data_IF_785600882106
#
_entry.id   IF_785600882106
#
_cell.length_a   1.000
_cell.length_b   1.000
_cell.length_c   1.000
_cell.angle_alpha   90.00
_cell.angle_beta   90.00
_cell.angle_gamma   90.00
#
_symmetry.space_group_name_H-M   'P 1'
#
loop_
_entity.id
_entity.type
_entity.pdbx_description
1 polymer ?
#
# COMPACT_ATOMS: atom_id res chain seq x y z
N UNK A 1 -22.11 -18.25 7.57
CA UNK A 1 -22.25 -17.55 8.45
C UNK A 1 -20.69 -17.80 9.00
N UNK A 2 -20.05 -16.37 9.48
CA UNK A 2 -18.74 -16.26 10.18
C UNK A 2 -19.56 -15.59 11.05
N UNK A 3 -18.50 -16.89 12.29
CA UNK A 3 -18.77 -16.41 13.28
C UNK A 3 -18.45 -15.31 13.88
N UNK A 4 -19.37 -14.59 14.58
CA UNK A 4 -19.39 -13.52 15.13
C UNK A 4 -18.37 -12.71 16.18
N UNK A 5 -17.64 -13.87 16.69
CA UNK A 5 -16.86 -13.53 17.95
C UNK A 5 -15.44 -13.19 18.04
N UNK A 6 -14.58 -13.29 16.82
CA UNK A 6 -13.19 -12.66 16.94
C UNK A 6 -12.94 -11.88 15.18
N UNK A 7 -12.33 -11.47 15.55
CA UNK A 7 -11.40 -10.74 14.58
C UNK A 7 -9.70 -11.25 13.31
N UNK A 8 -9.67 -11.01 12.15
CA UNK A 8 -8.03 -11.35 12.03
C UNK A 8 -8.03 -10.26 11.39
N UNK A 9 -6.80 -9.32 11.79
CA UNK A 9 -6.16 -8.15 11.33
C UNK A 9 -4.99 -8.06 11.20
N UNK A 10 -4.15 -7.78 9.94
CA UNK A 10 -2.76 -7.21 10.12
C UNK A 10 -2.21 -6.57 10.88
N UNK A 11 -1.00 -7.24 11.37
CA UNK A 11 -0.26 -6.17 12.81
C UNK A 11 1.07 -5.73 12.55
N UNK A 12 1.21 -4.72 13.27
CA UNK A 12 2.55 -3.90 12.88
C UNK A 12 3.68 -4.42 13.98
N UNK A 13 4.61 -5.09 13.57
CA UNK A 13 5.53 -5.66 14.56
C UNK A 13 5.51 -4.43 15.78
N UNK A 14 5.55 -3.08 15.25
CA UNK A 14 6.27 -2.54 16.45
C UNK A 14 5.34 -1.83 17.20
N UNK A 15 4.17 -1.46 16.61
CA UNK A 15 2.90 -0.86 17.43
C UNK A 15 2.30 -1.80 18.02
N UNK A 16 1.81 -2.98 17.76
CA UNK A 16 1.56 -4.37 18.04
C UNK A 16 2.65 -5.25 18.88
N UNK A 17 3.53 -5.48 18.78
CA UNK A 17 4.71 -5.76 20.05
C UNK A 17 3.87 -6.42 21.23
N UNK A 18 3.51 -5.72 22.10
CA UNK A 18 3.13 -6.32 23.25
C UNK A 18 2.08 -6.94 23.50
N UNK A 19 0.87 -6.90 22.46
CA UNK A 19 0.00 -7.74 21.76
C UNK A 19 0.07 -9.16 21.25
N UNK A 20 1.56 -9.08 20.65
CA UNK A 20 1.73 -10.39 19.40
C UNK A 20 2.60 -11.14 21.14
N UNK A 21 3.50 -10.37 21.79
CA UNK A 21 4.11 -10.96 22.85
C UNK A 21 3.15 -11.52 23.72
N UNK A 22 2.04 -11.01 24.67
CA UNK A 22 1.55 -11.93 25.25
C UNK A 22 0.73 -13.37 24.88
N UNK A 23 0.45 -13.15 23.70
CA UNK A 23 -0.20 -14.24 23.03
C UNK A 23 1.29 -15.00 23.01
N UNK A 24 2.33 -15.11 22.47
CA UNK A 24 3.33 -16.11 22.50
C UNK A 24 4.36 -16.76 23.33
N UNK A 25 4.28 -15.36 24.40
CA UNK A 25 5.02 -15.95 25.57
C UNK A 25 4.04 -16.70 26.43
N UNK A 26 2.77 -16.57 26.13
CA UNK A 26 1.39 -17.59 27.24
C UNK A 26 1.69 -19.25 26.59
N UNK A 27 1.45 -19.14 25.08
CA UNK A 27 1.57 -20.37 23.78
C UNK A 27 2.79 -21.18 24.46
N UNK A 28 3.90 -20.37 23.87
CA UNK A 28 5.36 -20.74 23.54
C UNK A 28 6.44 -21.15 24.53
N UNK A 29 6.56 -19.92 25.52
CA UNK A 29 7.27 -19.87 26.84
C UNK A 29 6.23 -20.60 28.23
N UNK A 30 5.00 -20.38 28.24
CA UNK A 30 4.76 -20.55 29.48
C UNK A 30 3.66 -21.78 29.21
N UNK A 31 3.33 -22.44 28.43
CA UNK A 31 2.52 -23.68 27.72
C UNK A 31 3.72 -25.02 27.34
N UNK A 32 4.14 -24.26 25.81
CA UNK A 32 5.43 -25.15 25.57
C UNK A 32 6.86 -25.27 26.43
N UNK A 33 7.08 -24.44 26.92
CA UNK A 33 8.43 -24.73 27.61
C UNK A 33 9.85 -24.51 26.74
N UNK A 34 9.52 -23.58 25.82
CA UNK A 34 10.09 -22.70 24.61
C UNK A 34 11.01 -22.05 25.33
N UNK A 35 12.06 -21.62 25.38
CA UNK A 35 13.66 -20.97 26.04
C UNK A 35 13.03 -19.17 25.69
N UNK A 36 12.85 -18.35 26.62
CA UNK A 36 12.13 -17.11 26.44
C UNK A 36 13.48 -16.72 25.29
N UNK A 37 14.96 -16.71 25.38
CA UNK A 37 15.48 -16.32 24.15
C UNK A 37 15.27 -17.35 22.78
N UNK A 38 15.03 -17.96 22.57
CA UNK A 38 14.63 -18.49 21.29
C UNK A 38 13.36 -18.73 20.66
N UNK A 39 12.65 -17.86 21.77
CA UNK A 39 11.13 -17.23 20.93
C UNK A 39 11.35 -15.59 20.06
N UNK A 40 12.14 -15.25 20.24
CA UNK A 40 12.47 -13.71 19.90
C UNK A 40 13.53 -13.85 18.55
N UNK A 41 13.07 -13.27 17.52
CA UNK A 41 14.60 -13.45 16.48
C UNK A 41 14.75 -12.49 15.88
N UNK A 42 15.54 -12.45 15.09
CA UNK A 42 16.50 -10.89 13.98
C UNK A 42 15.26 -11.18 12.85
N UNK A 43 14.37 -11.81 12.67
CA UNK A 43 12.97 -11.92 11.43
C UNK A 43 12.02 -11.26 11.77
N UNK A 44 12.06 -11.24 12.79
CA UNK A 44 10.25 -10.64 13.61
C UNK A 44 10.06 -9.31 13.18
N UNK A 45 11.20 -8.46 12.98
CA UNK A 45 10.91 -7.36 12.38
C UNK A 45 10.86 -6.91 10.87
N UNK A 46 10.95 -8.13 9.96
CA UNK A 46 10.71 -8.25 8.80
C UNK A 46 9.90 -9.24 8.54
N UNK A 47 9.01 -9.69 9.27
CA UNK A 47 8.27 -10.55 9.15
C UNK A 47 6.99 -9.38 8.63
N UNK A 48 5.65 -10.52 8.19
CA UNK A 48 4.09 -9.45 8.22
C UNK A 48 3.69 -10.88 9.03
N UNK A 49 2.60 -10.01 10.22
CA UNK A 49 2.32 -10.54 11.14
C UNK A 49 0.61 -10.09 10.94
N UNK A 50 -0.06 -11.25 12.01
CA UNK A 50 -1.70 -10.92 11.77
C UNK A 50 -1.76 -11.46 13.21
N UNK A 51 -2.82 -10.95 13.68
CA UNK A 51 -3.38 -10.98 15.28
C UNK A 51 -4.75 -10.95 14.95
N UNK A 52 -5.23 -12.20 15.93
CA UNK A 52 -6.53 -12.13 15.84
C UNK A 52 -7.37 -11.88 17.50
N UNK A 53 -7.98 -11.36 16.89
CA UNK A 53 -9.19 -10.43 18.62
C UNK A 53 -10.50 -10.49 18.92
N UNK A 54 -10.71 -11.04 20.21
CA UNK A 54 -12.00 -10.95 20.51
C UNK A 54 -12.92 -9.69 20.59
N UNK A 55 -14.28 -9.50 20.37
CA UNK A 55 -15.06 -8.85 20.42
C UNK A 55 -14.76 -7.99 21.56
N UNK A 56 -14.02 -7.91 22.43
CA UNK A 56 -13.70 -6.81 23.74
C UNK A 56 -12.06 -5.92 23.40
N UNK A 57 -11.32 -6.39 22.16
CA UNK A 57 -10.13 -6.51 21.35
C UNK A 57 -9.21 -6.92 22.07
N UNK A 58 -9.00 -7.77 22.61
CA UNK A 58 -8.16 -8.07 23.51
C UNK A 58 -7.41 -9.43 22.30
N UNK A 59 -6.30 -9.71 22.76
CA UNK A 59 -5.11 -10.32 21.68
C UNK A 59 -5.36 -11.66 22.05
N UNK A 60 -5.99 -12.60 20.78
CA UNK A 60 -6.17 -14.13 21.40
C UNK A 60 -5.62 -14.89 20.62
N UNK A 61 -4.80 -14.63 19.52
CA UNK A 61 -3.83 -15.15 18.56
C UNK A 61 -3.08 -14.98 17.73
N UNK A 62 -2.12 -15.55 16.88
CA UNK A 62 -1.53 -14.53 16.15
C UNK A 62 -0.45 -15.52 15.16
N UNK A 63 0.07 -14.89 14.04
CA UNK A 63 0.61 -15.78 13.51
C UNK A 63 1.69 -14.71 12.40
N UNK A 64 3.01 -15.54 11.90
CA UNK A 64 3.56 -14.93 10.99
C UNK A 64 4.02 -15.10 9.48
N UNK A 65 4.67 -14.73 8.66
CA UNK A 65 5.02 -14.76 7.19
C UNK A 65 6.19 -14.47 7.21
N UNK A 66 7.36 -15.39 7.12
CA UNK A 66 8.77 -14.65 7.01
C UNK A 66 8.97 -13.98 5.45
N UNK A 67 10.15 -13.62 5.40
CA UNK A 67 10.58 -12.97 3.94
C UNK A 67 11.20 -14.20 3.38
N UNK A 68 11.20 -15.36 3.85
CA UNK A 68 11.94 -16.59 3.55
C UNK A 68 10.66 -17.70 3.42
N UNK A 69 9.41 -17.03 2.80
CA UNK A 69 8.40 -17.45 2.70
C UNK A 69 7.94 -19.03 3.69
N UNK A 70 8.10 -18.60 5.00
CA UNK A 70 7.43 -19.47 5.32
C UNK A 70 6.55 -18.94 6.51
N UNK A 71 5.66 -19.89 7.19
CA UNK A 71 4.54 -19.55 8.45
C UNK A 71 4.75 -20.11 9.44
N UNK A 72 5.05 -19.21 10.16
CA UNK A 72 5.89 -19.47 11.88
C UNK A 72 4.66 -18.67 12.75
N UNK A 73 5.30 -19.48 14.38
CA UNK A 73 5.09 -18.56 14.92
C UNK A 73 3.43 -18.33 15.76
N UNK A 74 2.57 -19.57 15.04
CA UNK A 74 1.23 -19.31 15.18
C UNK A 74 1.10 -19.98 16.67
N UNK A 75 0.30 -19.23 17.14
CA UNK A 75 -0.10 -19.06 18.64
C UNK A 75 -1.61 -18.93 18.54
N UNK A 76 -2.52 -19.77 19.04
CA UNK A 76 -3.85 -19.43 19.65
C UNK A 76 -4.14 -19.68 21.32
N UNK A 77 -4.64 -18.73 22.23
CA UNK A 77 -4.42 -19.05 23.62
C UNK A 77 -5.93 -20.72 23.86
N UNK A 78 -5.35 -21.38 24.67
CA UNK A 78 -5.65 -22.09 24.93
C UNK A 78 -7.70 -22.65 24.62
N UNK A 79 -7.72 -21.26 25.12
CA UNK A 79 -9.87 -21.25 25.73
C UNK A 79 -10.10 -20.64 24.62
N UNK A 80 -9.42 -19.85 23.28
CA UNK A 80 -10.10 -20.10 21.82
C UNK A 80 -9.72 -20.82 21.08
N UNK A 81 -9.15 -22.37 21.25
CA UNK A 81 -8.66 -23.30 20.66
C UNK A 81 -9.86 -23.68 20.27
N UNK A 82 -10.10 -24.94 18.84
CA UNK A 82 -11.24 -25.37 18.50
C UNK A 82 -12.43 -24.17 17.72
N UNK A 83 -12.47 -23.19 18.13
CA UNK A 83 -13.73 -21.98 17.58
C UNK A 83 -12.77 -21.36 16.45
N UNK A 84 -12.27 -22.03 15.44
CA UNK A 84 -11.89 -21.64 14.23
C UNK A 84 -10.92 -20.62 14.12
N UNK A 85 -10.25 -19.99 15.11
CA UNK A 85 -8.73 -18.85 15.07
C UNK A 85 -7.77 -19.01 14.07
N UNK A 86 -7.35 -20.14 14.70
CA UNK A 86 -6.23 -21.12 13.75
C UNK A 86 -6.22 -20.99 12.63
N UNK A 87 -7.20 -21.42 11.83
CA UNK A 87 -8.06 -21.64 10.29
C UNK A 87 -7.64 -20.33 9.86
N UNK A 88 -8.36 -19.10 10.91
CA UNK A 88 -8.79 -17.70 10.14
C UNK A 88 -7.47 -16.95 9.98
N UNK A 89 -6.11 -17.23 11.03
CA UNK A 89 -4.94 -16.62 10.85
C UNK A 89 -4.18 -17.38 10.13
N UNK A 90 -4.48 -18.74 9.55
CA UNK A 90 -3.46 -19.47 8.69
C UNK A 90 -4.01 -18.99 7.53
N UNK A 91 -5.61 -18.77 7.27
CA UNK A 91 -5.92 -17.96 5.91
C UNK A 91 -5.37 -16.51 5.52
N UNK A 92 -5.49 -15.54 6.57
CA UNK A 92 -4.87 -14.65 6.40
C UNK A 92 -3.53 -14.84 5.95
N UNK A 93 -2.46 -15.30 6.78
CA UNK A 93 -1.07 -15.31 5.81
C UNK A 93 -1.32 -16.10 4.50
N UNK A 94 -2.40 -17.07 4.55
CA UNK A 94 -1.73 -17.75 3.09
C UNK A 94 -2.49 -16.26 1.73
N UNK A 95 -3.46 -15.61 2.36
CA UNK A 95 -3.79 -14.74 1.24
C UNK A 95 -3.25 -13.32 1.08
N UNK A 96 -1.95 -13.73 2.19
CA UNK A 96 -0.97 -12.47 2.05
C UNK A 96 0.29 -12.83 1.04
N UNK A 97 0.50 -14.29 1.41
CA UNK A 97 1.55 -14.74 0.48
C UNK A 97 0.95 -14.99 -1.06
N UNK A 98 -0.78 -15.42 -1.16
CA UNK A 98 -1.08 -15.01 -2.53
C UNK A 98 -0.72 -13.81 -3.15
N UNK A 99 -0.99 -12.94 -2.65
CA UNK A 99 -1.32 -11.24 -3.03
C UNK A 99 0.46 -11.17 -3.28
N UNK A 100 1.29 -11.23 -2.17
CA UNK A 100 2.59 -11.17 -2.78
C UNK A 100 3.05 -12.04 -4.05
N UNK A 101 2.56 -12.95 -4.89
CA UNK A 101 2.43 -13.57 -5.80
C UNK A 101 3.25 -15.11 -5.56
N UNK A 102 3.51 -15.30 -4.50
CA UNK A 102 4.34 -16.48 -4.21
C UNK A 102 3.70 -17.79 -4.67
N UNK A 103 4.79 -19.09 -5.15
CA UNK A 103 4.00 -20.07 -5.91
C UNK A 103 3.94 -21.17 -4.64
N UNK A 104 4.65 -20.54 -3.44
CA UNK A 104 4.69 -21.81 -2.52
C UNK A 104 4.75 -21.65 -1.11
N UNK A 105 4.35 -21.63 -0.09
CA UNK A 105 4.40 -21.16 1.26
C UNK A 105 5.41 -22.67 2.33
N UNK A 106 6.43 -22.43 2.81
CA UNK A 106 6.78 -23.29 3.89
C UNK A 106 6.12 -23.79 5.18
N UNK A 107 6.25 -24.20 6.05
CA UNK A 107 6.18 -23.94 7.66
C UNK A 107 6.76 -25.64 8.51
N UNK A 108 7.07 -25.42 9.89
CA UNK A 108 8.05 -26.21 9.91
C UNK A 108 6.95 -27.13 11.51
N UNK A 109 6.10 -27.66 11.13
CA UNK A 109 4.54 -28.26 12.08
C UNK A 109 5.26 -29.45 12.83
N UNK A 110 5.07 -28.80 14.10
CA UNK A 110 4.79 -29.76 15.33
C UNK A 110 4.40 -30.64 14.71
N UNK A 111 4.47 -31.85 15.39
CA UNK A 111 3.80 -32.91 14.70
C UNK A 111 2.14 -33.43 14.96
N UNK A 112 1.85 -32.99 16.54
CA UNK A 112 0.75 -32.40 16.82
C UNK A 112 -0.37 -31.71 15.77
N UNK A 113 0.48 -31.34 15.42
CA UNK A 113 -0.32 -29.91 14.15
C UNK A 113 -0.32 -30.43 12.92
N UNK A 114 0.07 -31.65 12.82
CA UNK A 114 0.53 -32.08 11.07
C UNK A 114 -0.98 -32.19 10.67
N UNK A 115 -2.05 -32.72 10.90
CA UNK A 115 -3.25 -32.85 10.83
C UNK A 115 -4.05 -31.53 10.48
N UNK A 116 -4.04 -30.42 11.32
CA UNK A 116 -4.33 -28.72 10.98
C UNK A 116 -3.81 -28.72 9.68
N UNK A 117 -2.67 -28.92 9.43
CA UNK A 117 -2.27 -28.08 8.12
C UNK A 117 -2.30 -28.83 7.27
N UNK A 118 -2.27 -30.10 7.43
CA UNK A 118 -2.70 -31.22 6.74
C UNK A 118 -4.16 -30.95 5.64
N UNK A 119 -5.48 -30.78 7.01
CA UNK A 119 -6.34 -30.32 5.88
C UNK A 119 -6.46 -28.83 5.23
N UNK A 120 -5.42 -28.22 5.37
CA UNK A 120 -5.34 -26.62 5.01
C UNK A 120 -4.50 -27.19 3.70
N UNK A 121 -4.21 -28.05 3.16
CA UNK A 121 -3.45 -28.52 1.67
C UNK A 121 -2.02 -28.52 2.16
N UNK A 122 -1.44 -28.51 3.36
CA UNK A 122 0.05 -28.38 3.02
C UNK A 122 0.41 -29.92 3.26
N UNK A 123 1.61 -30.47 2.43
CA UNK A 123 2.25 -31.63 2.79
C UNK A 123 3.41 -31.62 3.05
N UNK A 124 3.94 -32.45 3.78
CA UNK A 124 5.09 -32.97 4.29
C UNK A 124 6.38 -33.30 3.39
N UNK A 125 7.18 -32.63 3.64
CA UNK A 125 8.51 -33.45 2.91
C UNK A 125 9.53 -33.13 3.89
N UNK A 126 10.92 -33.98 3.43
CA UNK A 126 11.92 -34.48 4.27
C UNK A 126 11.47 -35.33 5.21
N UNK A 127 12.74 -35.72 6.38
CA UNK A 127 12.48 -36.21 7.43
C UNK A 127 12.13 -35.30 9.10
N UNK A 128 11.06 -36.27 10.07
CA UNK A 128 11.41 -35.33 10.94
C UNK A 128 13.04 -34.55 12.08
N UNK A 129 12.60 -33.69 12.53
CA UNK A 129 13.72 -32.96 13.37
C UNK A 129 13.14 -32.28 14.59
N UNK A 130 14.27 -32.27 15.42
CA UNK A 130 14.22 -31.29 16.43
C UNK A 130 14.79 -29.93 16.32
N UNK A 131 13.55 -29.61 17.06
CA UNK A 131 13.57 -28.11 17.07
C UNK A 131 13.13 -27.20 18.54
N UNK A 132 13.69 -26.60 19.34
CA UNK A 132 13.32 -25.89 20.57
C UNK A 132 13.02 -27.37 21.47
N UNK A 133 13.52 -28.34 21.50
CA UNK A 133 13.19 -29.95 22.09
C UNK A 133 11.75 -30.46 21.96
N UNK A 134 11.15 -29.96 20.77
CA UNK A 134 9.96 -30.37 19.99
C UNK A 134 10.36 -31.07 18.67
N UNK A 135 9.51 -32.13 18.28
CA UNK A 135 9.75 -32.88 17.21
C UNK A 135 8.42 -31.91 16.30
N UNK A 136 9.36 -31.72 14.87
CA UNK A 136 8.86 -31.10 13.83
C UNK A 136 8.76 -32.12 12.80
N UNK A 137 7.61 -31.67 11.99
CA UNK A 137 8.08 -31.64 10.08
C UNK A 137 7.76 -30.79 9.31
N UNK A 138 8.91 -30.54 8.37
CA UNK A 138 8.60 -29.85 7.30
C UNK A 138 6.99 -29.90 6.62
N UNK A 139 6.64 -28.71 5.98
CA UNK A 139 5.96 -29.40 5.22
C UNK A 139 5.26 -27.75 4.41
N UNK A 140 4.76 -27.97 2.87
CA UNK A 140 4.89 -26.52 1.85
C UNK A 140 3.50 -27.46 1.41
N UNK A 141 3.00 -26.19 1.00
CA UNK A 141 1.62 -25.84 0.08
C UNK A 141 2.26 -25.11 -1.30
N UNK A 142 2.08 -25.70 -2.15
CA UNK A 142 1.79 -24.62 -3.65
C UNK A 142 0.61 -23.50 -3.30
N UNK A 143 0.86 -22.94 -3.85
CA UNK A 143 -0.17 -21.60 -3.97
C UNK A 143 -0.51 -21.27 -5.48
N UNK A 144 -1.60 -21.52 -5.78
CA UNK A 144 -2.10 -20.98 -6.81
C UNK A 144 -2.25 -19.19 -6.58
N UNK A 145 -1.19 -18.60 -7.19
CA UNK A 145 -1.55 -16.96 -6.76
C UNK A 145 -2.82 -16.58 -6.88
N UNK A 146 -3.07 -15.75 -6.20
CA UNK A 146 -4.37 -14.44 -6.52
C UNK A 146 -4.10 -14.47 -8.15
N UNK A 147 -4.43 -14.73 -9.07
CA UNK A 147 -4.18 -14.14 -9.94
C UNK A 147 -4.40 -12.98 -10.34
N UNK A 148 -3.21 -12.59 -10.34
CA UNK A 148 -3.29 -10.61 -10.35
C UNK A 148 -3.98 -10.24 -11.42
N UNK A 149 -5.39 -9.96 -11.26
CA UNK A 149 -6.81 -9.78 -12.39
C UNK A 149 -5.71 -9.45 -13.35
N UNK A 150 -5.89 -10.27 -14.22
CA UNK A 150 -5.14 -10.07 -15.70
C UNK A 150 -5.72 -8.48 -16.40
N UNK A 151 -4.30 -7.92 -16.29
CA UNK A 151 -4.33 -7.02 -16.65
C UNK A 151 -4.89 -6.79 -17.86
N UNK A 152 -6.33 -6.55 -18.60
CA UNK A 152 -6.57 -6.68 -19.69
C UNK A 152 -5.71 -6.49 -20.57
N UNK A 153 -5.14 -7.36 -21.77
CA UNK A 153 -3.69 -6.76 -22.19
C UNK A 153 -3.93 -5.41 -22.71
N UNK A 154 -2.59 -4.48 -22.13
CA UNK A 154 -3.09 -2.95 -22.27
C UNK A 154 -3.94 -2.98 -23.79
N UNK A 155 -5.04 -2.00 -23.46
CA UNK A 155 -5.66 -1.98 -24.74
C UNK A 155 -4.60 -1.55 -25.76
N UNK A 156 -4.75 -1.92 -27.43
CA UNK A 156 -3.25 -1.59 -27.79
C UNK A 156 -3.45 0.09 -28.19
N UNK A 157 -2.26 0.87 -27.17
CA UNK A 157 -2.31 1.95 -26.73
C UNK A 157 -2.48 3.18 -28.42
N UNK A 158 -3.51 3.79 -28.31
CA UNK A 158 -4.03 4.59 -29.73
C UNK A 158 -2.61 5.11 -30.22
N UNK A 159 -2.20 5.36 -31.53
CA UNK A 159 -1.10 6.36 -31.94
C UNK A 159 -1.07 7.39 -30.81
N UNK A 160 0.61 7.93 -30.67
CA UNK A 160 0.52 8.79 -30.24
C UNK A 160 0.09 10.40 -30.56
N UNK A 161 -0.59 10.83 -30.22
CA UNK A 161 -0.68 12.44 -30.25
C UNK A 161 0.06 13.26 -30.45
N UNK A 162 0.63 14.23 -31.51
CA UNK A 162 1.57 15.10 -31.11
C UNK A 162 1.50 16.17 -30.32
N UNK A 163 2.58 16.32 -29.73
CA UNK A 163 3.10 17.14 -28.40
C UNK A 163 2.94 18.82 -29.17
N UNK A 164 2.10 19.03 -27.94
CA UNK A 164 1.71 20.74 -28.08
C UNK A 164 2.47 21.73 -27.17
N UNK A 165 2.86 22.62 -27.61
CA UNK A 165 4.08 23.18 -26.67
C UNK A 165 2.62 24.28 -25.61
N UNK A 166 3.11 24.78 -24.55
CA UNK A 166 2.08 25.65 -23.82
C UNK A 166 2.81 27.09 -23.58
N UNK A 167 2.45 28.18 -23.75
CA UNK A 167 3.62 29.39 -23.38
C UNK A 167 2.95 30.27 -22.68
N UNK A 168 1.67 29.90 -22.13
CA UNK A 168 0.93 30.80 -20.98
C UNK A 168 0.15 29.86 -19.55
N UNK A 169 -0.18 30.56 -18.68
CA UNK A 169 -1.15 29.86 -17.76
C UNK A 169 -2.60 29.77 -18.09
N UNK A 170 -3.19 29.96 -19.09
CA UNK A 170 -4.31 29.59 -19.73
C UNK A 170 -4.15 28.38 -20.48
N UNK A 171 -2.78 28.05 -21.36
CA UNK A 171 -2.74 27.14 -22.24
C UNK A 171 -2.59 25.77 -21.29
N UNK A 172 -1.78 26.02 -19.86
CA UNK A 172 -1.25 25.23 -19.07
C UNK A 172 -2.62 24.49 -18.22
N UNK A 173 -3.34 25.29 -17.73
CA UNK A 173 -4.75 25.22 -17.12
C UNK A 173 -5.58 24.46 -18.45
N UNK A 174 -5.45 25.02 -19.51
CA UNK A 174 -6.53 23.92 -20.81
C UNK A 174 -5.62 22.49 -20.54
N UNK A 175 -4.35 22.30 -20.57
CA UNK A 175 -3.74 21.09 -20.78
C UNK A 175 -4.07 20.35 -19.65
N UNK A 176 -4.10 21.02 -18.20
CA UNK A 176 -4.58 20.20 -17.02
C UNK A 176 -6.11 19.78 -17.06
N UNK A 177 -6.65 20.69 -17.39
CA UNK A 177 -8.10 20.65 -17.46
C UNK A 177 -8.41 18.92 -18.14
N UNK A 178 -7.91 19.07 -19.71
CA UNK A 178 -8.19 17.76 -20.75
C UNK A 178 -7.44 16.73 -20.13
N UNK A 179 -6.25 16.63 -19.60
CA UNK A 179 -5.34 15.60 -18.92
C UNK A 179 -6.34 15.63 -17.36
N UNK A 180 -7.17 16.40 -16.93
CA UNK A 180 -7.69 15.60 -15.50
C UNK A 180 -8.84 14.59 -16.04
N UNK A 181 -9.71 15.75 -17.32
CA UNK A 181 -11.10 15.10 -17.53
C UNK A 181 -10.91 13.72 -18.50
N UNK A 182 -9.47 13.93 -18.89
CA UNK A 182 -9.18 11.72 -19.48
C UNK A 182 -9.00 11.23 -18.78
N UNK A 183 -8.20 11.45 -17.37
CA UNK A 183 -8.00 10.39 -16.30
C UNK A 183 -9.18 9.87 -15.91
N UNK A 184 -9.03 8.08 -15.24
CA UNK A 184 -10.04 6.77 -15.22
C UNK A 184 -9.71 6.53 -13.70
N UNK A 185 -8.34 6.22 -13.41
CA UNK A 185 -7.96 5.96 -12.13
C UNK A 185 -7.16 6.61 -11.22
N UNK A 186 -6.36 7.37 -12.09
CA UNK A 186 -4.92 8.12 -11.48
C UNK A 186 -3.91 8.99 -12.26
N UNK A 187 -4.28 10.67 -11.24
CA UNK A 187 -3.22 11.69 -11.37
C UNK A 187 -2.80 11.69 -10.37
N UNK A 188 -1.65 11.79 -11.22
CA UNK A 188 0.25 12.19 -10.33
C UNK A 188 0.19 13.94 -10.50
N UNK A 189 0.85 14.49 -10.02
CA UNK A 189 1.11 15.98 -10.03
C UNK A 189 2.15 15.87 -9.47
N UNK A 190 3.80 16.75 -9.94
CA UNK A 190 4.21 16.98 -9.34
C UNK A 190 4.26 18.90 -9.71
N UNK A 191 4.35 19.85 -8.45
CA UNK A 191 4.31 21.14 -8.03
C UNK A 191 5.10 21.66 -7.12
N UNK A 192 5.75 22.67 -7.25
CA UNK A 192 6.34 23.66 -6.35
C UNK A 192 5.55 24.26 -4.87
N UNK A 193 4.60 24.54 -5.54
CA UNK A 193 3.32 25.45 -4.84
C UNK A 193 1.64 25.40 -4.90
N UNK A 194 1.51 24.38 -6.03
CA UNK A 194 0.12 24.12 -6.44
C UNK A 194 -0.33 25.37 -7.16
N UNK A 195 0.65 26.29 -7.85
CA UNK A 195 0.47 27.31 -8.49
C UNK A 195 -0.95 27.48 -8.60
N UNK A 196 -1.80 28.96 -7.91
CA UNK A 196 -3.00 29.07 -7.95
C UNK A 196 -3.62 29.88 -9.36
N UNK A 197 -2.63 29.86 -9.97
CA UNK A 197 -3.25 30.70 -11.42
C UNK A 197 -3.91 29.73 -12.30
N UNK A 198 -3.31 28.51 -11.98
CA UNK A 198 -3.82 27.09 -12.26
C UNK A 198 -4.88 26.29 -11.85
N UNK A 199 -4.19 25.61 -10.60
CA UNK A 199 -4.89 24.91 -9.49
C UNK A 199 -5.69 25.40 -8.67
N UNK A 200 -6.04 26.54 -8.83
CA UNK A 200 -6.97 27.39 -7.94
C UNK A 200 -8.48 27.59 -9.13
N UNK A 201 -8.27 27.62 -10.35
CA UNK A 201 -9.52 28.01 -11.46
C UNK A 201 -10.38 27.19 -10.94
N UNK A 202 -11.54 27.95 -10.71
CA UNK A 202 -12.94 27.20 -10.83
C UNK A 202 -12.81 25.64 -11.52
N UNK A 203 -12.75 25.82 -13.25
CA UNK A 203 -13.32 24.68 -13.81
C UNK A 203 -12.20 23.53 -13.50
N UNK A 204 -10.79 23.53 -13.00
CA UNK A 204 -9.75 22.65 -12.92
C UNK A 204 -10.43 22.15 -11.55
N UNK A 205 -11.06 22.91 -10.31
CA UNK A 205 -11.39 22.00 -9.35
C UNK A 205 -12.39 21.23 -9.58
N UNK A 206 -13.10 21.91 -10.19
CA UNK A 206 -14.39 21.20 -10.65
C UNK A 206 -14.12 19.62 -11.44
N UNK A 207 -13.27 19.96 -12.40
CA UNK A 207 -12.54 18.46 -12.87
C UNK A 207 -11.91 17.67 -12.11
N UNK A 208 -11.39 17.72 -11.04
CA UNK A 208 -10.94 17.19 -10.32
C UNK A 208 -11.73 16.68 -9.14
N UNK A 209 -13.10 17.30 -8.57
CA UNK A 209 -14.39 16.78 -7.94
C UNK A 209 -14.47 15.88 -8.41
N UNK A 210 -15.11 15.95 -10.11
CA UNK A 210 -16.12 15.20 -11.10
C UNK A 210 -15.06 13.83 -10.87
N UNK A 211 -13.59 13.85 -11.50
CA UNK A 211 -12.84 12.76 -11.14
C UNK A 211 -12.79 12.02 -10.00
N UNK A 212 -13.13 12.45 -8.36
CA UNK A 212 -12.67 11.98 -7.40
C UNK A 212 -14.40 11.24 -6.82
N UNK A 213 -15.60 12.26 -7.50
CA UNK A 213 -17.07 11.14 -6.95
C UNK A 213 -17.21 10.50 -8.17
N UNK A 214 -16.27 10.14 -9.08
CA UNK A 214 -16.92 9.16 -10.23
C UNK A 214 -16.96 7.71 -9.97
N UNK A 215 -16.98 7.28 -8.45
CA UNK A 215 -16.80 6.04 -7.84
C UNK A 215 -16.39 5.39 -8.82
N UNK A 216 -14.91 5.11 -8.94
CA UNK A 216 -14.11 3.94 -9.97
C UNK A 216 -12.85 4.03 -8.59
N UNK A 217 -12.89 4.53 -7.70
CA UNK A 217 -11.36 4.01 -6.62
C UNK A 217 -10.67 4.96 -7.57
N UNK A 218 -11.05 6.19 -7.83
CA UNK A 218 -9.89 7.44 -8.41
C UNK A 218 -8.29 7.63 -7.08
N UNK A 219 -7.60 8.02 -7.48
CA UNK A 219 -6.21 8.64 -6.81
C UNK A 219 -5.60 9.73 -7.15
N UNK A 220 -5.26 10.87 -6.83
CA UNK A 220 -4.91 12.23 -7.16
C UNK A 220 -3.73 12.13 -6.40
N UNK A 221 -2.66 11.66 -6.42
CA UNK A 221 -1.21 11.92 -5.99
C UNK A 221 -0.53 13.66 -6.04
N UNK A 222 0.09 14.08 -5.03
CA UNK A 222 0.84 15.25 -5.19
C UNK A 222 2.12 15.15 -4.67
N UNK A 223 2.97 15.69 -5.18
CA UNK A 223 4.38 15.72 -4.62
C UNK A 223 4.57 17.49 -4.75
N UNK A 224 4.76 18.25 -3.31
CA UNK A 224 4.60 19.50 -3.48
C UNK A 224 5.95 19.80 -2.60
N UNK A 225 6.75 20.64 -3.31
CA UNK A 225 8.34 21.24 -3.00
C UNK A 225 7.81 21.78 -1.65
N UNK A 226 7.34 22.60 -1.89
CA UNK A 226 7.37 23.98 -1.19
C UNK A 226 5.83 24.22 -0.35
N UNK A 227 5.76 22.77 0.23
CA UNK A 227 4.03 22.65 0.85
C UNK A 227 3.46 23.30 2.20
N UNK A 228 4.35 24.35 2.92
CA UNK A 228 4.02 25.64 3.56
C UNK A 228 4.17 26.86 2.57
N UNK A 229 4.31 26.93 1.20
CA UNK A 229 3.72 28.18 0.76
C UNK A 229 2.22 28.06 0.31
N UNK A 230 1.82 26.70 0.37
CA UNK A 230 0.41 26.47 0.20
C UNK A 230 -0.34 26.69 1.34
N UNK A 231 0.06 26.47 2.64
CA UNK A 231 -0.60 26.64 3.60
C UNK A 231 -1.07 27.70 4.32
N UNK A 232 -2.56 27.41 4.89
CA UNK A 232 -3.12 29.19 4.95
C UNK A 232 -3.40 30.13 3.93
N UNK A 233 -3.26 30.07 2.79
CA UNK A 233 -3.57 30.82 1.37
C UNK A 233 -5.21 30.38 1.18
N UNK A 234 -6.25 29.42 1.76
CA UNK A 234 -7.27 29.00 0.76
C UNK A 234 -7.07 28.42 0.10
N UNK A 235 -6.15 27.99 -0.70
CA UNK A 235 -6.44 27.10 -1.81
C UNK A 235 -7.36 26.60 -2.41
N UNK A 236 -8.30 26.46 -3.19
CA UNK A 236 -9.32 25.89 -3.53
C UNK A 236 -8.99 24.19 -3.91
N UNK A 237 -8.31 23.89 -4.27
CA UNK A 237 -8.10 22.38 -4.37
C UNK A 237 -7.61 22.02 -3.42
N UNK A 238 -7.03 22.99 -2.16
CA UNK A 238 -6.61 21.52 -0.92
C UNK A 238 -7.75 21.94 -0.52
N UNK A 239 -8.62 23.14 -0.06
CA UNK A 239 -9.97 23.07 0.34
C UNK A 239 -10.87 21.60 -0.01
N UNK A 240 -10.92 21.35 -1.20
CA UNK A 240 -11.42 20.59 -2.29
C UNK A 240 -10.69 18.48 -1.50
N UNK A 241 -9.32 19.28 -1.36
CA UNK A 241 -8.37 17.76 -0.92
C UNK A 241 -8.93 17.25 0.15
N UNK A 242 -9.02 18.27 1.42
CA UNK A 242 -9.32 18.21 2.91
C UNK A 242 -11.04 17.18 2.99
N UNK A 243 -11.82 17.95 2.40
CA UNK A 243 -13.04 17.19 2.56
C UNK A 243 -13.23 15.85 1.52
N UNK A 244 -12.00 15.23 0.76
CA UNK A 244 -12.35 14.25 0.23
C UNK A 244 -10.61 13.59 0.36
N UNK A 245 -9.60 13.44 1.56
CA UNK A 245 -8.85 13.13 1.80
C UNK A 245 -8.66 11.41 1.14
N UNK A 246 -9.70 10.31 1.09
CA UNK A 246 -9.52 9.27 0.56
C UNK A 246 -9.01 9.23 -1.04
N UNK A 247 -8.93 10.05 -1.75
CA UNK A 247 -9.08 10.13 -2.79
C UNK A 247 -7.72 11.38 -2.94
N UNK A 248 -7.30 12.24 -2.58
CA UNK A 248 -6.59 12.71 -2.51
C UNK A 248 -4.91 12.79 -1.52
N UNK A 249 -3.98 12.78 -2.21
CA UNK A 249 -2.54 12.59 -1.20
C UNK A 249 -1.41 13.68 -1.51
N UNK A 250 -1.11 13.93 -0.33
CA UNK A 250 -0.38 15.19 -0.95
C UNK A 250 1.34 14.29 0.24
N UNK A 251 2.31 14.53 -0.43
CA UNK A 251 3.70 14.17 -0.07
C UNK A 251 4.51 15.31 -0.37
N UNK A 252 5.68 15.42 0.17
CA UNK A 252 6.57 16.47 -0.02
C UNK A 252 8.00 15.74 0.05
N UNK A 253 9.30 15.86 -0.67
CA UNK A 253 10.58 15.43 -0.98
C UNK A 253 11.17 15.53 0.24
N UNK A 254 11.98 14.59 0.79
CA UNK A 254 12.78 14.88 1.97
C UNK A 254 14.24 15.17 1.24
N UNK A 255 14.69 14.54 0.40
CA UNK A 255 15.72 14.66 -0.20
C UNK A 255 16.09 15.69 -0.80
N UNK A 256 18.14 16.55 -0.61
CA UNK A 256 17.58 17.66 -1.62
C UNK A 256 17.90 17.50 -2.93
N UNK A 257 18.30 16.28 -3.68
CA UNK A 257 18.15 16.51 -5.18
C UNK A 257 16.57 16.60 -5.36
N UNK A 258 15.83 15.73 -4.63
CA UNK A 258 14.02 15.67 -5.17
C UNK A 258 13.80 17.84 -4.78
N UNK A 259 13.76 17.79 -3.51
CA UNK A 259 13.49 19.07 -3.37
C UNK A 259 14.14 20.25 -4.44
N UNK A 260 15.05 20.06 -5.46
CA UNK A 260 15.64 20.95 -6.42
C UNK A 260 15.20 20.67 -7.24
N UNK A 261 14.20 19.58 -7.76
CA UNK A 261 14.11 19.02 -9.17
C UNK A 261 12.98 20.31 -9.50
N UNK A 262 13.62 20.89 -10.60
CA UNK A 262 13.41 22.10 -11.37
C UNK A 262 11.83 22.68 -11.96
N UNK A 263 11.54 21.34 -12.42
CA UNK A 263 10.18 20.73 -13.51
C UNK A 263 9.22 20.25 -12.43
N UNK A 264 7.78 21.00 -13.29
CA UNK A 264 6.40 20.71 -13.16
C UNK A 264 6.03 19.54 -13.98
N UNK A 265 5.06 18.93 -13.57
CA UNK A 265 4.60 18.47 -14.68
C UNK A 265 2.94 16.98 -13.93
N UNK A 266 2.19 17.23 -14.78
CA UNK A 266 1.26 16.37 -14.86
C UNK A 266 1.34 15.23 -15.55
N UNK A 267 0.29 14.07 -14.93
CA UNK A 267 0.54 12.83 -15.73
C UNK A 267 -0.82 12.27 -15.53
N UNK A 268 -1.62 11.14 -16.21
CA UNK A 268 -2.70 9.92 -15.68
C UNK A 268 -2.54 8.52 -16.16
N UNK A 269 -3.11 8.04 -16.01
CA UNK A 269 -3.45 6.46 -16.50
C UNK A 269 -4.20 6.58 -17.82
N UNK A 270 -4.15 7.45 -18.64
CA UNK A 270 -4.65 7.08 -19.89
C UNK A 270 -4.18 7.99 -20.95
N UNK A 271 -2.75 7.65 -20.61
CA UNK A 271 -1.49 8.00 -21.31
C UNK A 271 -1.48 9.36 -21.84
N UNK A 272 -1.73 10.54 -21.06
CA UNK A 272 -1.59 11.91 -21.05
C UNK A 272 -0.36 12.64 -20.14
N UNK A 273 0.08 13.68 -20.62
CA UNK A 273 1.09 14.35 -20.15
C UNK A 273 1.12 15.64 -20.08
N UNK A 274 1.51 17.09 -19.23
CA UNK A 274 2.16 18.31 -19.34
C UNK A 274 3.27 18.02 -18.70
N UNK A 275 4.23 18.93 -19.26
CA UNK A 275 6.02 18.80 -18.64
C UNK A 275 6.07 20.04 -18.93
N UNK A 276 6.84 20.82 -17.99
CA UNK A 276 7.56 22.16 -17.66
C UNK A 276 8.79 21.84 -17.37
N UNK A 277 9.97 21.80 -18.35
CA UNK A 277 11.18 21.78 -18.00
C UNK A 277 11.63 23.11 -16.54
N UNK A 278 10.98 24.07 -16.52
CA UNK A 278 11.17 24.90 -15.12
C UNK A 278 9.80 24.97 -14.53
N UNK A 279 9.52 24.95 -13.08
CA UNK A 279 7.77 24.77 -12.95
C UNK A 279 7.61 26.49 -13.10
N UNK A 280 8.89 26.92 -12.45
CA UNK A 280 9.01 28.69 -12.25
C UNK A 280 8.24 29.42 -13.59
N UNK A 281 8.07 28.75 -14.95
CA UNK A 281 7.72 29.26 -16.20
C UNK A 281 6.49 28.20 -16.99
N UNK A 282 6.15 28.94 -17.89
CA UNK A 282 4.99 28.73 -18.48
C UNK A 282 5.17 27.66 -19.73
N UNK A 283 6.47 27.96 -20.30
CA UNK A 283 6.79 27.25 -21.32
C UNK A 283 7.00 25.83 -20.64
N UNK A 284 6.24 25.13 -21.98
CA UNK A 284 6.05 23.61 -21.48
C UNK A 284 5.64 22.61 -22.71
N UNK A 285 5.70 21.54 -22.35
CA UNK A 285 5.01 20.78 -23.85
C UNK A 285 3.88 19.34 -23.28
N UNK A 286 2.85 18.95 -23.74
CA UNK A 286 1.98 18.33 -23.22
C UNK A 286 1.21 17.62 -24.44
N UNK A 287 0.68 16.27 -24.06
CA UNK A 287 -0.17 15.80 -25.05
C UNK A 287 -1.09 14.88 -24.40
N UNK A 288 -2.43 14.97 -24.98
CA UNK A 288 -3.81 13.87 -24.42
C UNK A 288 -3.45 12.47 -24.21
N UNK A 289 -2.46 11.93 -25.33
CA UNK A 289 -1.80 10.54 -25.31
C UNK A 289 -0.95 10.83 -26.17
N UNK A 290 0.58 10.34 -25.10
CA UNK A 290 1.84 9.73 -25.68
C UNK A 290 2.99 8.94 -24.64
N UNK A 291 2.12 7.89 -24.50
CA UNK A 291 2.07 6.44 -24.06
C UNK A 291 3.59 6.66 -23.40
N UNK A 292 4.69 6.76 -24.08
CA UNK A 292 6.25 6.63 -23.76
C UNK A 292 6.73 7.78 -23.05
N UNK A 293 6.23 8.92 -22.94
CA UNK A 293 6.47 10.19 -22.31
C UNK A 293 5.60 9.79 -20.85
N UNK A 294 4.69 9.47 -20.77
CA UNK A 294 3.90 9.54 -19.94
C UNK A 294 4.33 8.33 -18.88
N UNK A 295 4.73 7.56 -19.29
CA UNK A 295 5.43 6.32 -18.61
C UNK A 295 6.61 6.72 -17.88
N UNK A 296 7.69 7.97 -18.25
CA UNK A 296 8.88 8.10 -18.14
C UNK A 296 8.38 9.26 -16.57
N UNK A 297 7.92 10.07 -16.84
CA UNK A 297 7.14 10.55 -15.91
C UNK A 297 6.44 9.89 -14.57
N UNK A 298 5.73 9.15 -14.77
CA UNK A 298 4.85 7.87 -13.71
C UNK A 298 6.31 7.41 -13.54
N UNK A 299 7.33 7.25 -13.81
CA UNK A 299 7.83 5.95 -13.13
C UNK A 299 9.60 6.98 -12.52
N UNK A 300 9.45 8.09 -13.05
CA UNK A 300 10.24 8.74 -12.12
C UNK A 300 9.07 9.56 -10.44
N UNK A 301 8.07 10.05 -10.94
CA UNK A 301 7.11 10.01 -10.03
C UNK A 301 6.80 9.42 -8.64
N UNK A 302 6.72 7.83 -9.03
CA UNK A 302 6.71 6.51 -8.05
C UNK A 302 7.95 6.51 -7.22
N UNK A 303 9.40 6.93 -8.36
CA UNK A 303 10.35 6.68 -7.13
C UNK A 303 10.47 8.02 -6.23
N UNK A 304 10.41 9.43 -6.28
CA UNK A 304 9.99 10.41 -5.59
C UNK A 304 9.14 9.78 -4.20
N UNK A 305 8.09 9.69 -4.66
CA UNK A 305 6.28 9.20 -3.80
C UNK A 305 6.96 8.19 -3.15
N UNK A 306 7.32 7.26 -3.24
CA UNK A 306 7.76 6.10 -2.11
C UNK A 306 8.67 6.67 -0.66
N UNK A 307 10.01 7.56 -1.65
CA UNK A 307 10.61 8.36 -0.36
C UNK A 307 10.53 9.79 0.24
N UNK A 308 9.49 10.40 -0.23
CA UNK A 308 8.82 11.49 0.63
C UNK A 308 7.62 11.33 1.42
N UNK A 309 7.73 12.18 2.57
CA UNK A 309 6.88 12.42 3.72
C UNK A 309 5.66 12.69 3.11
N UNK A 310 4.57 12.13 3.93
CA UNK A 310 3.15 12.60 3.97
C UNK A 310 3.13 14.58 4.57
N UNK A 311 2.34 14.44 3.78
CA UNK A 311 1.82 16.50 4.21
C UNK A 311 0.92 16.43 4.80
N UNK A 312 1.11 16.37 6.63
CA UNK A 312 0.62 16.25 7.62
C UNK A 312 0.06 17.65 7.97
N UNK A 313 0.61 18.45 7.78
CA UNK A 313 0.06 20.42 7.48
C UNK A 313 -1.20 20.71 7.11
N UNK A 314 -1.51 19.47 6.18
CA UNK A 314 -2.62 19.83 5.50
C UNK A 314 -4.28 18.94 5.77
N UNK A 315 -3.86 18.25 6.58
CA UNK A 315 -5.06 17.60 7.68
C UNK A 315 -5.77 18.73 8.20
N UNK A 316 -6.96 19.12 7.84
CA UNK A 316 -8.20 19.63 8.53
C UNK A 316 -7.71 19.90 9.93
N UNK A 317 -7.43 20.54 10.87
CA UNK A 317 -7.14 20.37 12.12
C UNK A 317 -8.34 20.33 13.06
N UNK A 318 -9.02 19.66 13.34
CA UNK A 318 -9.94 18.77 13.92
C UNK A 318 -10.20 20.04 15.17
N UNK A 319 -11.08 20.69 14.61
CA UNK A 319 -12.07 21.01 15.79
C UNK A 319 -13.19 20.17 15.80
#
# INVERSE_FOLDING_TARGET
MINADFRVEPADYRTDFQDLRRVRETVFVLEQKVPEEEEWDELDPRCHHVIARDADNRPIGTGRLTPERKIGRMAVLPEWRGRGVGDALLRALLEQARALGWPEVGLNAQVQAIDFYARHGFQPYGERFMEAGIEHQAMRRRLEPLATPERPPAKPRGPSVPVRDTEGPGDVADACLALVRAARREIVLLSRDLEPTVFGQPALVEAFKQFAIAGRGGTVRVLLLEPGAVQGQGHPLLLLAQRMSSVFQFRAPTDDVDLQYPSAYLANDADGFLFRSLGSRWEGDWSPAHPARCRQLLEHFGRVWERSRPCTEFRALGI
#
